data_IF_894580516334
#
_entry.id   IF_894580516334
#
_cell.length_a   1.000
_cell.length_b   1.000
_cell.length_c   1.000
_cell.angle_alpha   90.00
_cell.angle_beta   90.00
_cell.angle_gamma   90.00
#
_symmetry.space_group_name_H-M   'P 1'
#
loop_
_entity.id
_entity.type
_entity.pdbx_description
1 polymer ?
#
# COMPACT_ATOMS: atom_id res chain seq x y z
N UNK A 1 -13.59 35.32 -19.60
CA UNK A 1 -14.00 34.08 -20.76
C UNK A 1 -14.41 32.88 -20.11
N UNK A 2 -15.62 32.77 -19.70
CA UNK A 2 -15.56 31.54 -18.55
C UNK A 2 -15.59 30.16 -19.60
N UNK A 3 -14.72 29.35 -18.96
CA UNK A 3 -14.82 28.05 -19.65
C UNK A 3 -15.72 27.43 -19.21
N UNK A 4 -17.15 27.27 -19.77
CA UNK A 4 -17.86 26.38 -19.45
C UNK A 4 -17.26 24.34 -19.55
N UNK A 5 -16.54 23.98 -18.63
CA UNK A 5 -16.45 22.67 -18.34
C UNK A 5 -17.61 21.67 -18.58
N UNK A 6 -18.49 21.69 -19.64
CA UNK A 6 -19.54 20.20 -19.91
C UNK A 6 -18.92 19.54 -20.01
N UNK A 7 -18.84 18.67 -18.45
CA UNK A 7 -18.54 17.47 -18.48
C UNK A 7 -19.83 16.23 -18.73
N UNK A 8 -19.29 16.54 -19.91
CA UNK A 8 -20.25 14.53 -20.68
C UNK A 8 -19.48 13.47 -20.28
N UNK A 9 -20.42 12.37 -20.57
CA UNK A 9 -19.91 10.94 -19.62
C UNK A 9 -18.75 10.78 -20.37
N UNK A 10 -17.87 10.47 -19.85
CA UNK A 10 -16.46 10.08 -20.67
C UNK A 10 -16.61 9.00 -21.24
N UNK A 11 -16.17 9.27 -22.83
CA UNK A 11 -16.29 8.02 -23.76
C UNK A 11 -15.34 7.44 -23.34
N UNK A 12 -15.32 6.09 -22.41
CA UNK A 12 -14.40 4.91 -21.75
C UNK A 12 -13.55 4.73 -23.25
N UNK A 13 -13.94 4.06 -24.52
CA UNK A 13 -13.75 3.76 -25.12
C UNK A 13 -12.46 4.83 -26.09
N UNK A 14 -12.92 5.99 -26.02
CA UNK A 14 -11.68 7.30 -26.19
C UNK A 14 -10.50 6.87 -25.44
N UNK A 15 -10.86 6.73 -24.44
CA UNK A 15 -9.74 6.27 -23.14
C UNK A 15 -8.51 5.69 -23.35
N UNK A 16 -9.18 4.32 -23.59
CA UNK A 16 -8.77 3.26 -23.46
C UNK A 16 -7.91 3.33 -25.38
N UNK A 17 -8.23 3.68 -26.31
CA UNK A 17 -7.86 3.93 -27.47
C UNK A 17 -6.25 4.91 -27.68
N UNK A 18 -6.55 5.75 -26.70
CA UNK A 18 -5.54 6.56 -26.21
C UNK A 18 -4.29 6.50 -25.39
N UNK A 19 -4.80 5.08 -24.00
CA UNK A 19 -3.95 4.28 -24.02
C UNK A 19 -3.17 3.87 -24.72
N UNK A 20 -3.79 2.85 -26.03
CA UNK A 20 -2.91 2.19 -26.44
C UNK A 20 -2.31 2.61 -27.50
N UNK A 21 -2.47 4.21 -28.07
CA UNK A 21 -1.99 4.65 -28.55
C UNK A 21 -0.60 5.35 -28.19
N UNK A 22 -0.72 5.43 -26.93
CA UNK A 22 0.19 6.45 -26.13
C UNK A 22 1.45 4.69 -26.02
N UNK A 23 0.91 3.84 -25.44
CA UNK A 23 1.49 2.44 -25.24
C UNK A 23 2.06 2.14 -26.29
N UNK A 24 2.01 1.75 -27.95
CA UNK A 24 2.54 2.00 -29.06
C UNK A 24 3.31 2.98 -29.16
N UNK A 25 3.11 4.47 -29.05
CA UNK A 25 4.45 5.36 -29.34
C UNK A 25 5.66 4.75 -28.20
N UNK A 26 5.16 4.31 -26.91
CA UNK A 26 6.32 4.16 -25.88
C UNK A 26 7.19 3.48 -26.18
N UNK A 27 6.41 2.01 -26.66
CA UNK A 27 7.46 1.14 -26.88
C UNK A 27 7.64 0.74 -28.00
N UNK A 28 7.18 1.90 -28.97
CA UNK A 28 8.20 1.76 -30.21
C UNK A 28 9.55 2.54 -30.08
N UNK A 29 9.40 3.44 -29.01
CA UNK A 29 10.60 4.28 -28.08
C UNK A 29 11.67 3.70 -27.47
N UNK A 30 11.42 2.11 -27.09
CA UNK A 30 12.30 1.39 -25.61
C UNK A 30 13.56 1.29 -26.76
N UNK A 31 14.52 1.67 -25.76
CA UNK A 31 16.06 1.94 -25.85
C UNK A 31 16.72 0.44 -25.65
N UNK A 32 15.84 -0.61 -25.03
CA UNK A 32 16.86 -1.88 -24.08
C UNK A 32 15.62 -2.84 -24.88
N UNK A 33 16.04 -4.09 -24.90
CA UNK A 33 15.36 -5.60 -24.94
C UNK A 33 14.54 -5.71 -23.98
N UNK A 34 12.89 -6.01 -24.25
CA UNK A 34 12.18 -6.19 -22.76
C UNK A 34 11.56 -7.75 -23.54
N UNK A 35 11.54 -8.48 -22.60
CA UNK A 35 11.25 -9.80 -22.15
C UNK A 35 10.16 -10.08 -21.81
N UNK A 36 9.22 -11.07 -22.01
CA UNK A 36 8.33 -11.72 -21.61
C UNK A 36 8.69 -13.42 -21.29
N UNK A 37 7.23 -13.96 -20.56
CA UNK A 37 7.35 -15.18 -20.58
C UNK A 37 6.79 -15.57 -21.97
N UNK A 38 7.35 -16.96 -22.33
CA UNK A 38 6.68 -17.64 -23.51
C UNK A 38 5.18 -18.75 -22.79
N UNK A 39 4.11 -17.73 -22.79
CA UNK A 39 2.99 -18.86 -22.45
C UNK A 39 1.45 -19.04 -23.51
N UNK A 40 0.92 -19.75 -23.09
CA UNK A 40 -0.15 -20.02 -24.20
C UNK A 40 -1.36 -18.81 -23.81
N UNK A 41 -1.49 -18.59 -22.44
CA UNK A 41 -2.31 -17.55 -22.28
C UNK A 41 -2.10 -16.05 -22.68
N UNK A 42 -0.87 -15.70 -23.83
CA UNK A 42 -0.08 -14.86 -23.83
C UNK A 42 0.11 -13.30 -22.51
N UNK A 43 0.01 -12.86 -22.51
CA UNK A 43 0.21 -11.82 -21.73
C UNK A 43 0.29 -10.26 -22.14
N UNK A 44 0.25 -9.30 -20.49
CA UNK A 44 -0.27 -7.74 -20.76
C UNK A 44 0.93 -6.98 -20.51
N UNK A 45 0.89 -5.86 -20.97
CA UNK A 45 1.97 -4.83 -20.44
C UNK A 45 0.81 -4.49 -19.54
N UNK A 46 1.90 -4.71 -18.37
CA UNK A 46 1.25 -4.08 -16.87
C UNK A 46 1.48 -2.93 -16.38
N UNK A 47 3.02 -2.48 -16.38
CA UNK A 47 3.38 -1.36 -15.85
C UNK A 47 4.90 -0.80 -16.83
N UNK A 48 4.88 0.17 -16.72
CA UNK A 48 6.11 1.41 -17.13
C UNK A 48 6.21 2.14 -16.10
N UNK A 49 8.19 2.57 -16.24
CA UNK A 49 8.45 3.52 -15.81
C UNK A 49 8.80 4.77 -16.45
N UNK A 50 8.98 6.10 -16.44
CA UNK A 50 9.34 6.52 -17.64
C UNK A 50 10.04 8.03 -16.77
N UNK A 51 11.54 7.92 -17.07
CA UNK A 51 12.13 9.38 -16.32
C UNK A 51 13.47 9.68 -17.36
N UNK A 52 13.46 11.24 -17.15
CA UNK A 52 14.55 11.95 -18.06
C UNK A 52 13.76 11.65 -19.33
N UNK A 53 12.70 11.47 -19.80
CA UNK A 53 12.25 11.46 -21.26
C UNK A 53 12.55 10.15 -21.60
N UNK A 54 12.98 9.20 -21.31
CA UNK A 54 12.85 7.84 -21.71
C UNK A 54 12.29 6.80 -20.64
N UNK A 55 12.26 5.48 -21.60
CA UNK A 55 11.60 4.31 -21.21
C UNK A 55 12.86 3.78 -19.91
N UNK A 56 12.52 3.19 -18.53
CA UNK A 56 12.96 3.24 -17.62
C UNK A 56 13.03 1.61 -16.98
N UNK A 57 11.77 1.06 -17.10
CA UNK A 57 11.41 -0.10 -16.73
C UNK A 57 10.01 -0.72 -17.49
N UNK A 58 9.78 -1.60 -17.97
CA UNK A 58 9.07 -2.29 -18.51
C UNK A 58 8.53 -3.40 -17.98
N UNK A 59 7.19 -3.51 -17.93
CA UNK A 59 6.87 -4.98 -16.57
C UNK A 59 5.69 -5.32 -18.09
N UNK A 60 5.98 -6.93 -17.85
CA UNK A 60 5.01 -7.82 -18.55
C UNK A 60 4.28 -9.34 -17.73
N UNK A 61 3.30 -9.61 -16.94
CA UNK A 61 2.34 -10.25 -17.06
C UNK A 61 2.28 -11.44 -17.53
N UNK A 62 2.16 -12.45 -17.34
CA UNK A 62 1.42 -13.67 -18.31
C UNK A 62 1.00 -15.07 -17.58
N UNK A 63 0.25 -15.62 -17.66
CA UNK A 63 -0.50 -16.41 -17.06
C UNK A 63 -2.07 -16.33 -16.69
N UNK A 64 -2.33 -17.07 -15.53
CA UNK A 64 -3.72 -16.74 -15.18
C UNK A 64 -3.52 -15.99 -13.49
N UNK A 65 -3.37 -15.02 -13.38
CA UNK A 65 -3.30 -13.38 -12.98
C UNK A 65 -5.06 -13.42 -11.59
N UNK A 66 -5.83 -13.89 -12.42
CA UNK A 66 -6.94 -14.29 -10.94
C UNK A 66 -6.92 -15.82 -10.11
N UNK A 67 -5.88 -16.50 -10.16
CA UNK A 67 -5.76 -17.37 -9.38
C UNK A 67 -4.38 -17.69 -8.73
N UNK A 68 -5.52 -17.67 -7.20
CA UNK A 68 -4.32 -17.68 -6.00
C UNK A 68 -2.89 -18.80 -6.11
N UNK A 69 -3.52 -19.56 -6.67
CA UNK A 69 -2.23 -20.89 -7.05
C UNK A 69 -1.21 -20.70 -8.54
N UNK A 70 -1.67 -20.13 -8.65
CA UNK A 70 -1.22 -19.82 -10.30
C UNK A 70 -1.79 -20.33 -11.54
N UNK A 71 -0.92 -20.91 -12.83
CA UNK A 71 0.69 -20.30 -13.00
C UNK A 71 0.23 -18.75 -13.48
N UNK A 72 1.36 -17.82 -13.03
CA UNK A 72 1.71 -16.75 -12.68
C UNK A 72 3.18 -16.14 -12.94
N UNK A 73 3.33 -15.96 -13.74
CA UNK A 73 5.10 -14.77 -14.08
C UNK A 73 4.73 -13.47 -14.47
N UNK A 74 5.29 -12.68 -13.70
CA UNK A 74 5.81 -11.35 -13.54
C UNK A 74 7.30 -11.35 -14.14
N UNK A 75 7.62 -10.31 -14.93
CA UNK A 75 9.25 -9.83 -15.60
C UNK A 75 9.15 -8.42 -15.71
N UNK A 76 10.16 -8.26 -14.96
CA UNK A 76 10.52 -6.52 -15.22
C UNK A 76 11.45 -6.62 -15.19
N UNK A 77 11.36 -5.53 -17.05
CA UNK A 77 13.20 -5.87 -17.64
C UNK A 77 13.42 -3.81 -17.53
N UNK A 78 14.08 -3.81 -16.44
CA UNK A 78 15.58 -2.47 -16.70
C UNK A 78 16.21 -2.21 -17.53
N UNK A 79 15.87 -1.03 -17.73
CA UNK A 79 16.75 -0.01 -18.57
C UNK A 79 18.47 -0.57 -18.61
N UNK A 80 19.41 -0.91 -19.11
CA UNK A 80 20.70 -0.81 -18.80
C UNK A 80 21.56 0.30 -17.79
N UNK A 81 22.11 0.07 -16.32
CA UNK A 81 22.60 0.88 -15.48
C UNK A 81 21.77 1.34 -14.47
N UNK A 82 20.20 0.73 -14.81
CA UNK A 82 19.28 1.58 -13.55
C UNK A 82 19.66 1.67 -12.36
N UNK A 83 19.80 0.43 -12.05
CA UNK A 83 20.86 0.30 -10.84
C UNK A 83 22.24 0.70 -9.86
N UNK A 84 22.56 1.29 -10.74
CA UNK A 84 23.45 2.96 -10.54
C UNK A 84 22.98 3.87 -10.07
N UNK A 85 21.69 4.47 -10.72
CA UNK A 85 21.07 5.38 -10.06
C UNK A 85 19.80 5.57 -9.38
N UNK A 86 18.99 4.49 -9.19
CA UNK A 86 18.33 4.35 -7.83
C UNK A 86 18.50 2.40 -7.68
N UNK A 87 18.40 2.39 -6.38
CA UNK A 87 18.09 0.53 -5.81
C UNK A 87 16.91 0.04 -6.93
N UNK A 88 17.57 -1.00 -6.88
CA UNK A 88 16.35 -1.81 -7.73
C UNK A 88 15.76 -2.58 -6.26
N UNK A 89 14.53 -2.86 -6.65
CA UNK A 89 13.92 -3.51 -5.33
C UNK A 89 14.26 -5.06 -4.74
N UNK A 90 14.56 -4.92 -3.64
CA UNK A 90 14.62 -6.50 -3.07
C UNK A 90 14.06 -7.50 -4.47
N UNK A 91 14.80 -8.95 -3.97
CA UNK A 91 13.67 -10.11 -4.58
C UNK A 91 12.50 -10.39 -3.33
N UNK A 92 13.21 -10.15 -2.29
CA UNK A 92 11.83 -10.40 -1.31
C UNK A 92 10.59 -9.24 -1.24
N UNK A 93 11.23 -7.98 -1.65
CA UNK A 93 10.00 -7.04 -1.64
C UNK A 93 8.87 -6.95 -3.30
N UNK A 94 9.63 -8.52 -4.12
CA UNK A 94 8.93 -8.66 -5.34
C UNK A 94 8.28 -9.73 -5.11
N UNK A 95 8.69 -10.97 -3.89
CA UNK A 95 8.08 -11.70 -3.97
C UNK A 95 6.57 -11.32 -2.65
N UNK A 96 6.81 -10.59 -1.95
CA UNK A 96 5.71 -10.14 -1.32
C UNK A 96 4.95 -9.01 -2.19
N UNK A 97 5.20 -8.17 -2.88
CA UNK A 97 4.66 -7.80 -3.96
C UNK A 97 3.30 -8.83 -4.52
N UNK A 98 3.95 -9.98 -5.45
CA UNK A 98 2.84 -10.93 -5.83
C UNK A 98 1.76 -11.39 -4.48
N UNK A 99 2.49 -11.19 -3.45
CA UNK A 99 1.45 -12.19 -2.51
C UNK A 99 0.52 -10.98 -2.23
N UNK A 100 0.93 -9.67 -2.41
CA UNK A 100 -0.31 -8.44 -2.19
C UNK A 100 -1.21 -8.38 -3.27
N UNK A 101 -0.68 -8.66 -4.46
CA UNK A 101 -1.40 -8.62 -5.57
C UNK A 101 -2.80 -9.74 -5.59
N UNK A 102 -2.49 -11.03 -4.49
CA UNK A 102 -2.86 -12.10 -4.30
C UNK A 102 -4.35 -11.50 -3.45
N UNK A 103 -3.84 -11.00 -2.24
CA UNK A 103 -4.33 -10.50 -1.69
C UNK A 103 -5.88 -9.13 -2.09
N UNK A 104 -4.76 -8.14 -2.33
CA UNK A 104 -5.73 -6.78 -3.13
C UNK A 104 -6.28 -7.62 -4.19
N UNK A 105 -6.30 -8.26 -5.12
CA UNK A 105 -7.06 -8.48 -6.53
C UNK A 105 -7.80 -9.70 -6.17
N UNK A 106 -7.60 -10.93 -5.16
CA UNK A 106 -8.24 -12.13 -5.27
C UNK A 106 -8.99 -12.26 -3.35
N UNK A 107 -8.52 -11.19 -2.90
CA UNK A 107 -9.25 -11.35 -1.42
C UNK A 107 -8.55 -12.73 -0.51
N UNK A 108 -7.41 -13.20 -0.97
CA UNK A 108 -6.56 -14.59 -0.21
C UNK A 108 -5.70 -13.86 0.48
N UNK A 109 -5.70 -13.84 1.97
CA UNK A 109 -4.64 -13.29 2.83
C UNK A 109 -3.67 -14.40 3.21
N UNK A 110 -2.44 -14.65 2.89
CA UNK A 110 -1.65 -15.73 2.71
C UNK A 110 -0.85 -15.47 4.39
N UNK A 111 -1.10 -14.34 4.55
CA UNK A 111 -0.80 -14.00 6.00
C UNK A 111 0.56 -12.71 5.98
N UNK A 112 0.99 -12.34 6.93
CA UNK A 112 1.86 -11.27 7.24
C UNK A 112 3.47 -12.42 7.33
N UNK A 113 3.55 -13.17 8.23
CA UNK A 113 4.80 -13.50 8.52
C UNK A 113 5.78 -14.27 7.79
N UNK A 114 6.93 -13.55 7.50
CA UNK A 114 8.16 -13.76 6.82
C UNK A 114 8.16 -14.90 6.14
N UNK A 115 8.05 -15.81 4.94
CA UNK A 115 8.72 -16.94 4.40
C UNK A 115 9.48 -17.28 5.10
N UNK A 116 10.28 -18.39 4.55
CA UNK A 116 11.63 -18.91 4.51
C UNK A 116 12.21 -18.12 3.36
N UNK A 117 12.62 -17.25 3.37
CA UNK A 117 13.53 -17.20 1.87
C UNK A 117 14.57 -17.72 2.02
N UNK A 118 14.84 -18.95 0.78
CA UNK A 118 15.84 -19.35 0.43
C UNK A 118 16.22 -18.92 -1.02
N UNK A 119 17.57 -18.62 -0.77
CA UNK A 119 18.61 -18.03 -1.74
C UNK A 119 18.90 -19.72 -2.77
N UNK A 120 18.51 -20.05 -3.62
CA UNK A 120 18.85 -21.12 -4.88
C UNK A 120 19.60 -20.85 -5.67
N UNK A 121 20.64 -21.64 -6.29
CA UNK A 121 20.40 -21.02 -7.92
C UNK A 121 20.20 -22.41 -8.83
N UNK A 122 18.96 -21.45 -9.52
CA UNK A 122 18.02 -22.15 -10.45
C UNK A 122 18.79 -22.03 -12.14
N UNK A 123 17.85 -22.45 -12.82
CA UNK A 123 17.99 -21.71 -14.30
C UNK A 123 16.80 -21.46 -15.13
N UNK A 124 16.73 -20.29 -15.46
CA UNK A 124 15.72 -19.78 -16.33
C UNK A 124 16.25 -19.62 -17.68
N UNK A 125 15.32 -20.33 -19.09
CA UNK A 125 15.98 -20.43 -19.94
C UNK A 125 15.96 -19.12 -20.86
N UNK A 126 16.71 -18.15 -21.26
CA UNK A 126 16.51 -17.17 -22.01
C UNK A 126 16.77 -16.99 -23.69
N UNK A 127 16.02 -17.35 -24.54
CA UNK A 127 16.18 -17.09 -25.97
C UNK A 127 16.30 -18.73 -26.21
N UNK A 128 16.37 -19.71 -25.53
CA UNK A 128 16.55 -20.84 -25.35
C UNK A 128 17.84 -21.37 -24.82
N UNK A 129 18.64 -20.33 -24.32
CA UNK A 129 19.78 -20.91 -23.26
C UNK A 129 19.69 -20.58 -21.96
N UNK A 130 20.22 -21.88 -21.25
CA UNK A 130 19.50 -21.55 -20.15
C UNK A 130 20.91 -20.83 -19.23
N UNK A 131 20.33 -19.76 -18.32
CA UNK A 131 20.67 -18.34 -17.75
C UNK A 131 20.48 -19.29 -15.93
N UNK A 132 21.88 -19.03 -15.08
CA UNK A 132 21.88 -19.22 -14.06
C UNK A 132 21.33 -18.26 -12.92
N UNK A 133 20.27 -18.03 -12.00
CA UNK A 133 19.66 -17.26 -11.20
C UNK A 133 19.97 -17.41 -10.04
N UNK A 134 20.45 -16.31 -9.41
CA UNK A 134 20.06 -16.48 -7.84
C UNK A 134 18.49 -16.08 -7.62
N UNK A 135 17.43 -17.43 -7.06
CA UNK A 135 15.83 -16.82 -6.31
C UNK A 135 15.74 -17.28 -5.38
N UNK A 136 15.15 -16.06 -4.46
CA UNK A 136 14.38 -16.18 -3.58
C UNK A 136 12.79 -16.96 -3.55
N UNK A 137 12.36 -17.56 -2.88
CA UNK A 137 11.99 -18.43 -2.77
C UNK A 137 11.18 -18.46 -1.40
N UNK A 138 9.53 -17.99 -1.37
CA UNK A 138 8.84 -18.14 -0.44
C UNK A 138 7.71 -19.30 -0.71
N UNK A 139 7.89 -20.57 0.57
CA UNK A 139 7.15 -21.91 0.45
C UNK A 139 6.24 -21.72 1.76
N UNK A 140 5.31 -21.60 1.12
CA UNK A 140 4.07 -21.67 2.51
C UNK A 140 2.97 -22.59 2.41
N UNK A 141 3.48 -23.64 1.78
CA UNK A 141 2.78 -24.84 1.41
C UNK A 141 2.14 -25.91 2.52
N UNK A 142 2.89 -25.81 3.61
CA UNK A 142 2.21 -26.15 5.39
C UNK A 142 1.09 -25.70 5.42
N UNK A 143 0.69 -23.92 5.43
CA UNK A 143 -0.05 -23.13 5.21
C UNK A 143 -1.09 -23.40 4.18
N UNK A 144 -0.99 -24.10 2.85
CA UNK A 144 -1.80 -24.48 2.26
C UNK A 144 -1.64 -23.23 0.79
N UNK A 145 -1.00 -22.57 0.95
CA UNK A 145 -0.87 -21.75 -0.21
C UNK A 145 0.34 -21.84 -1.08
N UNK A 146 0.12 -21.43 -2.31
CA UNK A 146 0.97 -21.85 -3.46
C UNK A 146 2.88 -21.44 -3.47
N UNK A 147 3.86 -21.99 -3.70
CA UNK A 147 5.24 -21.29 -3.46
C UNK A 147 5.46 -20.28 -4.63
N UNK A 148 5.78 -18.91 -4.01
CA UNK A 148 6.53 -17.75 -4.49
C UNK A 148 7.81 -17.64 -4.89
N UNK A 149 8.48 -17.06 -6.17
CA UNK A 149 9.25 -16.49 -6.16
C UNK A 149 10.00 -15.79 -6.85
N UNK A 150 10.90 -15.05 -6.43
CA UNK A 150 11.92 -14.23 -7.37
C UNK A 150 13.29 -14.13 -7.84
N UNK A 151 13.36 -13.92 -9.18
CA UNK A 151 15.14 -13.81 -9.67
C UNK A 151 15.55 -13.04 -10.45
N UNK A 152 16.51 -12.51 -10.14
CA UNK A 152 17.76 -11.51 -11.17
C UNK A 152 18.37 -11.80 -11.71
N UNK A 153 18.22 -11.64 -13.01
CA UNK A 153 19.33 -12.08 -14.64
C UNK A 153 19.90 -11.09 -15.00
N UNK A 154 20.65 -11.54 -15.67
CA UNK A 154 21.59 -9.73 -16.56
C UNK A 154 21.18 -10.18 -17.98
N UNK A 155 20.52 -9.70 -18.97
CA UNK A 155 20.72 -10.35 -20.48
C UNK A 155 20.82 -9.07 -20.86
N UNK A 156 21.78 -9.11 -22.36
CA UNK A 156 21.70 -8.23 -23.14
C UNK A 156 22.20 -7.17 -22.64
N UNK A 157 22.72 -7.13 -21.26
CA UNK A 157 23.13 -5.62 -20.22
C UNK A 157 22.03 -5.13 -19.79
N UNK A 158 20.41 -5.34 -20.16
CA UNK A 158 19.83 -5.19 -18.77
C UNK A 158 19.60 -5.78 -17.89
N UNK A 159 18.62 -5.66 -16.91
CA UNK A 159 18.74 -6.24 -15.38
C UNK A 159 17.14 -6.51 -15.71
N UNK A 160 16.87 -8.13 -15.40
CA UNK A 160 15.77 -8.92 -15.73
C UNK A 160 15.28 -9.10 -13.89
N UNK A 161 14.30 -8.70 -13.98
CA UNK A 161 13.45 -9.54 -12.65
C UNK A 161 12.53 -10.02 -12.45
N UNK A 162 12.43 -11.43 -12.58
CA UNK A 162 11.25 -12.39 -12.40
C UNK A 162 10.69 -12.65 -11.49
N UNK A 163 9.27 -12.73 -11.31
CA UNK A 163 8.51 -13.27 -10.00
C UNK A 163 7.62 -14.23 -10.67
N UNK A 164 7.78 -15.64 -10.00
CA UNK A 164 6.52 -16.53 -10.39
C UNK A 164 5.98 -17.39 -9.29
N UNK A 165 4.64 -17.98 -9.78
CA UNK A 165 3.96 -18.52 -8.91
C UNK A 165 3.01 -19.61 -9.40
N UNK A 166 3.20 -20.58 -8.89
CA UNK A 166 2.84 -21.85 -9.45
C UNK A 166 3.57 -22.65 -10.42
N UNK A 167 4.82 -21.86 -11.02
CA UNK A 167 5.35 -22.13 -11.79
C UNK A 167 6.82 -22.50 -11.27
N UNK A 168 7.92 -23.64 -11.38
CA UNK A 168 9.25 -23.84 -11.20
C UNK A 168 9.96 -22.62 -11.98
N UNK A 169 10.90 -22.18 -11.60
CA UNK A 169 11.95 -21.32 -12.10
C UNK A 169 12.40 -22.07 -13.79
N UNK A 170 12.84 -23.21 -13.73
CA UNK A 170 13.35 -24.23 -14.86
C UNK A 170 12.32 -24.16 -15.66
N UNK A 171 10.66 -24.06 -15.51
CA UNK A 171 10.01 -23.66 -16.83
C UNK A 171 9.82 -22.81 -17.49
N UNK A 172 10.16 -21.43 -17.00
CA UNK A 172 10.17 -20.32 -17.11
C UNK A 172 10.95 -19.83 -18.53
N UNK A 173 10.48 -19.87 -20.00
CA UNK A 173 11.21 -19.43 -21.01
C UNK A 173 10.94 -17.88 -21.15
N UNK A 174 11.62 -16.98 -20.85
CA UNK A 174 12.25 -15.87 -21.57
C UNK A 174 12.10 -15.35 -22.90
N UNK A 175 11.53 -14.68 -23.79
CA UNK A 175 11.48 -14.23 -25.24
C UNK A 175 12.02 -13.11 -24.98
N UNK A 176 12.66 -12.17 -26.39
CA UNK A 176 12.62 -10.97 -26.03
C UNK A 176 11.58 -10.30 -27.00
N UNK A 177 10.70 -9.62 -26.66
CA UNK A 177 9.51 -9.09 -27.26
C UNK A 177 9.62 -8.32 -28.53
N UNK A 178 9.13 -8.55 -29.44
CA UNK A 178 9.53 -7.81 -30.80
C UNK A 178 8.11 -7.15 -31.50
N UNK A 179 7.30 -7.75 -30.61
CA UNK A 179 5.76 -6.95 -31.19
C UNK A 179 5.14 -6.79 -30.16
N UNK A 180 4.69 -6.06 -29.69
CA UNK A 180 3.84 -5.38 -28.20
C UNK A 180 2.91 -5.29 -28.30
N UNK A 181 2.04 -5.25 -29.79
CA UNK A 181 0.52 -5.01 -29.81
C UNK A 181 -0.36 -6.25 -29.31
N UNK A 182 0.18 -7.22 -28.75
CA UNK A 182 -0.55 -8.28 -27.86
C UNK A 182 -0.44 -7.93 -26.63
N UNK A 183 0.31 -7.16 -25.98
CA UNK A 183 0.78 -6.87 -24.69
C UNK A 183 -0.08 -5.45 -24.43
N UNK A 184 -0.24 -4.59 -25.16
CA UNK A 184 -0.73 -3.15 -25.31
C UNK A 184 -2.53 -3.76 -25.40
N UNK A 185 -2.66 -4.28 -26.40
CA UNK A 185 -4.47 -4.98 -25.89
C UNK A 185 -4.24 -6.01 -25.06
N UNK A 186 -3.85 -6.84 -24.32
CA UNK A 186 -3.90 -7.68 -22.94
C UNK A 186 -4.26 -6.36 -22.00
N UNK A 187 -3.30 -5.03 -21.79
CA UNK A 187 -3.80 -4.21 -20.78
C UNK A 187 -4.93 -3.44 -21.12
N UNK A 188 -5.30 -3.35 -22.41
CA UNK A 188 -7.19 -2.73 -22.50
C UNK A 188 -7.63 -3.60 -21.68
N UNK A 189 -7.57 -5.21 -22.12
CA UNK A 189 -8.46 -6.09 -21.41
C UNK A 189 -8.57 -6.40 -20.30
N UNK A 190 -7.58 -6.06 -19.74
CA UNK A 190 -6.94 -6.52 -18.18
C UNK A 190 -7.59 -5.25 -17.29
N UNK A 191 -7.35 -4.08 -18.40
CA UNK A 191 -8.37 -2.39 -17.22
C UNK A 191 -9.80 -2.38 -17.55
N UNK A 192 -10.47 -3.04 -18.30
CA UNK A 192 -11.81 -3.28 -18.76
C UNK A 192 -12.45 -4.22 -17.84
N UNK A 193 -11.81 -5.66 -17.54
CA UNK A 193 -11.93 -6.53 -16.53
C UNK A 193 -12.04 -6.02 -15.28
N UNK A 194 -10.65 -5.02 -14.93
CA UNK A 194 -10.77 -4.40 -13.85
C UNK A 194 -11.78 -3.66 -12.94
N UNK A 195 -12.35 -3.21 -14.20
CA UNK A 195 -13.59 -2.03 -14.28
C UNK A 195 -14.58 -2.36 -13.63
N UNK A 196 -14.75 -3.33 -14.71
CA UNK A 196 -16.66 -4.28 -14.75
C UNK A 196 -16.29 -4.88 -13.16
N UNK A 197 -15.16 -5.23 -12.52
CA UNK A 197 -15.06 -6.11 -11.18
C UNK A 197 -15.48 -4.91 -10.23
N UNK A 198 -15.04 -4.07 -10.10
CA UNK A 198 -14.71 -2.52 -8.99
C UNK A 198 -16.64 -2.48 -9.62
N UNK A 199 -17.03 -2.11 -10.74
CA UNK A 199 -18.65 -1.89 -10.57
C UNK A 199 -19.18 -3.28 -9.79
N UNK A 200 -19.14 -4.47 -10.19
CA UNK A 200 -19.81 -5.77 -9.45
C UNK A 200 -19.47 -5.81 -7.66
N UNK A 201 -18.19 -4.72 -7.19
CA UNK A 201 -18.00 -4.22 -5.71
C UNK A 201 -19.01 -3.31 -5.43
N UNK A 202 -19.42 -2.61 -5.97
CA UNK A 202 -20.65 -1.47 -5.47
C UNK A 202 -20.95 -1.98 -4.21
N UNK A 203 -20.44 -0.82 -3.07
CA UNK A 203 -20.05 -0.72 -1.66
C UNK A 203 -21.69 -1.29 -1.47
N UNK A 204 -22.30 -1.65 -0.32
CA UNK A 204 -23.88 -1.58 0.17
C UNK A 204 -23.81 -0.71 1.30
N UNK A 205 -25.02 0.35 0.65
CA UNK A 205 -25.39 1.41 1.14
C UNK A 205 -24.90 1.17 2.89
N UNK A 206 -24.50 2.61 3.61
CA UNK A 206 -23.66 2.49 4.26
C UNK A 206 -25.10 2.30 5.23
N UNK A 207 -25.32 1.21 6.32
CA UNK A 207 -26.19 1.13 7.58
C UNK A 207 -25.75 2.47 8.05
N UNK A 208 -27.36 3.02 8.50
CA UNK A 208 -27.31 4.29 9.28
C UNK A 208 -25.86 3.83 10.71
N UNK A 209 -25.23 4.20 11.00
CA UNK A 209 -24.07 4.34 11.94
C UNK A 209 -25.31 4.63 13.53
N UNK A 210 -24.97 3.43 14.27
CA UNK A 210 -24.91 3.90 15.50
C UNK A 210 -24.81 5.19 16.09
N UNK A 211 -25.27 5.80 16.75
CA UNK A 211 -24.82 7.07 17.30
C UNK A 211 -24.09 7.02 18.75
N UNK A 212 -22.53 7.16 18.42
CA UNK A 212 -21.33 6.88 19.35
C UNK A 212 -20.09 7.30 18.86
N UNK A 213 -18.87 6.52 19.64
CA UNK A 213 -18.22 6.91 19.28
C UNK A 213 -17.01 5.70 18.65
N UNK A 214 -17.28 4.54 18.25
CA UNK A 214 -16.93 3.23 17.33
C UNK A 214 -16.37 3.67 16.19
N UNK A 215 -16.68 4.33 15.38
CA UNK A 215 -16.13 4.98 13.96
C UNK A 215 -14.67 5.53 14.55
N UNK A 216 -14.87 6.43 15.37
CA UNK A 216 -13.66 7.19 16.38
C UNK A 216 -12.33 6.85 16.38
N UNK A 217 -13.15 5.35 17.43
CA UNK A 217 -12.27 4.68 18.02
C UNK A 217 -11.37 4.06 16.82
N UNK A 218 -11.96 3.08 15.84
CA UNK A 218 -11.65 2.04 14.67
C UNK A 218 -10.50 2.93 13.71
N UNK A 219 -11.06 4.27 13.64
CA UNK A 219 -9.94 4.72 13.04
C UNK A 219 -8.73 5.31 13.63
N UNK A 220 -8.97 5.84 14.73
CA UNK A 220 -7.75 6.41 16.17
C UNK A 220 -6.84 4.85 15.97
N UNK A 221 -7.35 3.41 16.69
CA UNK A 221 -6.48 2.50 16.33
C UNK A 221 -6.06 1.89 15.29
N UNK A 222 -6.53 1.55 13.66
CA UNK A 222 -6.21 1.86 12.58
C UNK A 222 -5.05 2.69 12.62
N UNK A 223 -5.33 4.19 12.50
CA UNK A 223 -4.13 4.87 12.59
C UNK A 223 -2.91 4.96 13.02
N UNK A 224 -2.72 4.49 14.62
CA UNK A 224 -2.01 4.39 15.47
C UNK A 224 -1.18 2.89 14.95
N UNK A 225 -1.58 1.65 14.47
CA UNK A 225 -1.20 0.93 13.81
C UNK A 225 -0.35 0.96 12.46
N UNK A 226 -0.69 1.99 11.65
CA UNK A 226 -0.53 1.71 10.70
C UNK A 226 0.93 2.77 11.28
N UNK A 227 1.00 4.07 11.84
CA UNK A 227 2.19 4.74 12.24
C UNK A 227 3.25 3.84 12.47
N UNK A 228 3.22 3.08 14.09
CA UNK A 228 3.87 1.71 13.90
C UNK A 228 4.44 0.90 13.25
N UNK A 229 3.75 0.38 12.41
CA UNK A 229 4.38 -0.30 11.13
C UNK A 229 4.94 0.12 10.52
N UNK A 230 4.82 1.78 9.89
CA UNK A 230 5.93 2.31 8.66
C UNK A 230 6.84 2.34 10.05
N UNK A 231 6.60 3.24 11.19
CA UNK A 231 7.93 3.15 11.50
C UNK A 231 9.45 1.64 12.03
N UNK A 232 8.48 1.03 12.55
CA UNK A 232 9.38 -0.65 12.08
C UNK A 232 9.88 -0.91 11.54
N UNK A 233 9.54 -0.59 10.08
CA UNK A 233 10.04 -0.83 8.50
C UNK A 233 11.07 -0.14 8.46
N UNK A 234 10.80 1.13 8.53
CA UNK A 234 12.03 2.81 8.54
C UNK A 234 13.02 1.99 9.10
N UNK A 235 13.07 1.54 10.82
CA UNK A 235 14.53 1.17 11.88
C UNK A 235 14.47 -0.06 11.13
N UNK A 236 13.94 -0.87 10.51
CA UNK A 236 14.04 -2.08 10.33
C UNK A 236 15.52 -1.88 8.55
N UNK A 237 14.89 -0.41 8.18
CA UNK A 237 16.05 -0.53 6.85
C UNK A 237 15.17 -0.53 5.70
N UNK A 238 14.17 -1.19 6.09
CA UNK A 238 13.23 -1.73 4.65
C UNK A 238 12.57 -0.48 4.02
N UNK A 239 11.83 -0.91 2.95
CA UNK A 239 10.65 0.17 2.44
C UNK A 239 9.58 0.14 3.24
N UNK A 240 9.15 1.20 3.49
CA UNK A 240 7.86 1.55 4.08
C UNK A 240 7.03 0.85 3.18
N UNK A 241 6.17 -0.31 3.82
CA UNK A 241 4.80 -1.08 3.39
C UNK A 241 4.01 -1.43 4.47
N UNK A 242 3.04 -1.08 4.30
CA UNK A 242 1.67 -1.45 5.21
C UNK A 242 1.80 -2.69 5.79
N UNK A 243 1.48 -3.10 6.86
CA UNK A 243 0.61 -4.53 6.80
C UNK A 243 -0.34 -4.46 5.76
N UNK A 244 -1.13 -6.06 5.35
CA UNK A 244 -2.10 -5.66 4.57
C UNK A 244 -3.16 -5.87 4.65
N UNK A 245 -3.60 -6.20 6.08
CA UNK A 245 -4.76 -5.77 6.88
C UNK A 245 -5.02 -4.34 7.57
N UNK A 246 -3.85 -3.38 7.15
CA UNK A 246 -4.21 -1.91 7.32
C UNK A 246 -3.78 -1.14 5.87
N UNK A 247 -3.69 -2.02 4.99
CA UNK A 247 -3.80 -1.84 3.29
C UNK A 247 -5.66 -1.67 2.77
N UNK A 248 -6.24 -0.71 2.61
CA UNK A 248 -7.47 -0.84 1.83
C UNK A 248 -8.09 0.30 1.68
N UNK A 249 -9.33 0.12 0.59
CA UNK A 249 -10.28 1.58 0.57
C UNK A 249 -10.62 1.28 1.93
N UNK A 250 -11.29 0.72 2.65
CA UNK A 250 -11.33 1.02 4.10
C UNK A 250 -10.77 2.00 4.92
N UNK A 251 -10.23 2.64 4.51
CA UNK A 251 -9.15 3.44 5.16
C UNK A 251 -10.33 4.76 5.02
N UNK A 252 -10.41 4.84 3.89
CA UNK A 252 -11.51 6.04 2.88
C UNK A 252 -13.12 5.86 3.96
N UNK A 253 -13.19 4.69 3.70
CA UNK A 253 -14.69 4.31 3.84
C UNK A 253 -14.34 4.77 6.27
N UNK A 254 -13.69 4.36 6.77
CA UNK A 254 -13.84 4.36 8.56
C UNK A 254 -13.54 6.22 8.38
N UNK A 255 -12.59 6.88 7.98
CA UNK A 255 -12.35 8.06 7.68
C UNK A 255 -13.78 8.92 7.51
N UNK A 256 -14.43 8.74 6.37
CA UNK A 256 -15.57 9.19 6.17
C UNK A 256 -16.53 8.58 6.84
N UNK A 257 -16.90 7.70 7.60
CA UNK A 257 -17.72 7.56 8.59
C UNK A 257 -17.35 8.35 9.71
N UNK A 258 -16.00 8.75 10.09
CA UNK A 258 -15.64 9.37 11.36
C UNK A 258 -16.05 10.72 11.52
N UNK A 259 -15.92 10.98 10.31
CA UNK A 259 -16.23 12.80 10.31
C UNK A 259 -18.17 12.80 9.80
N UNK A 260 -18.98 11.70 9.30
CA UNK A 260 -20.48 12.10 9.50
C UNK A 260 -20.75 11.81 11.07
N UNK A 261 -19.81 11.04 11.55
CA UNK A 261 -19.98 10.78 13.59
C UNK A 261 -19.88 12.29 13.92
N UNK A 262 -18.76 12.89 13.99
CA UNK A 262 -18.35 13.91 14.27
C UNK A 262 -18.84 15.35 14.21
N UNK A 263 -19.35 15.11 12.87
CA UNK A 263 -20.83 16.39 12.69
C UNK A 263 -21.63 16.19 13.02
N UNK A 264 -22.04 14.61 13.62
CA UNK A 264 -23.32 14.52 13.93
C UNK A 264 -23.33 14.66 15.50
N UNK A 265 -21.85 14.58 16.31
CA UNK A 265 -21.72 14.78 17.79
C UNK A 265 -21.96 16.29 18.28
N UNK A 266 -20.70 16.29 17.63
CA UNK A 266 -20.59 18.15 17.28
C UNK A 266 -21.74 19.51 16.98
N UNK A 267 -22.12 19.02 16.00
CA UNK A 267 -22.86 19.77 14.81
C UNK A 267 -22.28 20.16 14.15
N UNK A 268 -21.11 20.18 13.77
CA UNK A 268 -19.71 20.71 12.92
C UNK A 268 -20.29 20.67 12.01
N UNK A 269 -19.88 21.42 10.78
CA UNK A 269 -19.80 21.53 9.30
C UNK A 269 -18.69 20.29 9.08
N UNK A 270 -19.21 19.81 8.18
CA UNK A 270 -18.00 18.44 7.12
C UNK A 270 -16.69 19.33 7.20
N UNK A 271 -16.47 20.29 7.25
CA UNK A 271 -14.77 20.71 7.25
C UNK A 271 -14.14 21.06 8.39
N UNK A 272 -15.05 21.47 9.38
CA UNK A 272 -14.61 21.32 10.37
C UNK A 272 -14.57 19.99 11.46
N UNK A 273 -15.05 18.91 10.75
CA UNK A 273 -15.27 17.55 11.21
C UNK A 273 -14.09 16.39 11.13
N UNK A 274 -13.83 17.16 9.42
CA UNK A 274 -12.65 16.84 8.92
C UNK A 274 -11.54 16.81 9.18
N UNK A 275 -11.10 18.64 9.68
CA UNK A 275 -10.19 18.74 10.41
C UNK A 275 -10.40 18.58 11.76
N UNK A 276 -11.03 18.44 12.47
CA UNK A 276 -11.18 17.83 13.68
C UNK A 276 -10.71 16.19 13.95
N UNK A 277 -11.09 15.35 12.99
CA UNK A 277 -10.68 13.65 12.87
C UNK A 277 -9.32 14.03 12.47
N UNK A 278 -9.12 14.90 11.66
CA UNK A 278 -7.22 14.80 11.20
C UNK A 278 -6.47 15.20 12.28
N UNK A 279 -6.94 15.92 13.43
CA UNK A 279 -6.01 16.49 14.53
C UNK A 279 -6.22 15.46 15.02
N UNK A 280 -6.76 14.68 15.34
CA UNK A 280 -7.51 13.27 16.21
C UNK A 280 -6.11 12.22 15.95
N UNK A 281 -6.36 12.54 14.42
CA UNK A 281 -5.67 10.48 14.11
C UNK A 281 -4.02 11.66 13.81
N UNK A 282 -4.04 12.77 13.57
CA UNK A 282 -2.15 13.44 14.06
C UNK A 282 -1.71 13.32 15.12
N UNK A 283 -2.70 13.75 16.47
CA UNK A 283 -2.13 13.75 18.04
C UNK A 283 -2.07 12.28 18.40
N UNK A 284 -2.68 11.10 18.13
CA UNK A 284 -2.96 9.95 18.10
C UNK A 284 -1.56 9.13 17.76
N UNK A 285 -1.44 9.69 16.51
CA UNK A 285 -0.44 9.14 15.78
C UNK A 285 1.21 9.46 16.32
N UNK A 286 1.25 10.87 16.32
CA UNK A 286 2.26 10.80 16.43
C UNK A 286 3.07 11.28 18.54
N UNK A 287 1.59 10.48 19.20
CA UNK A 287 1.92 9.75 20.31
C UNK A 287 2.52 8.43 20.58
N UNK A 288 2.21 7.68 19.43
CA UNK A 288 2.67 6.37 19.34
C UNK A 288 4.03 6.23 18.48
N UNK A 289 4.61 7.42 18.15
CA UNK A 289 6.29 7.57 17.72
C UNK A 289 7.05 7.20 19.00
N UNK A 290 6.64 8.71 20.17
CA UNK A 290 7.10 8.93 21.28
C UNK A 290 7.24 7.93 22.77
N UNK A 291 5.83 6.67 22.17
CA UNK A 291 5.57 6.32 23.48
C UNK A 291 4.78 4.64 23.50
N UNK A 292 5.32 3.34 23.95
CA UNK A 292 5.31 2.39 23.51
C UNK A 292 4.21 1.85 24.01
N UNK A 293 3.44 2.42 25.22
CA UNK A 293 2.50 1.99 26.25
C UNK A 293 1.19 2.06 24.69
N UNK A 294 0.94 3.30 24.11
CA UNK A 294 -0.18 3.57 23.13
C UNK A 294 -0.91 2.62 22.63
N UNK A 295 0.05 1.59 22.21
CA UNK A 295 -0.20 0.24 21.19
C UNK A 295 -0.96 -0.93 22.21
N UNK A 296 -2.32 -1.21 22.41
CA UNK A 296 -2.53 -2.68 22.90
C UNK A 296 -2.48 -3.07 24.25
N UNK A 297 -2.67 -1.20 25.27
CA UNK A 297 -3.01 -1.25 26.53
C UNK A 297 -3.94 -0.79 27.13
N UNK A 298 -4.28 -0.82 27.88
CA UNK A 298 -5.56 -0.39 29.03
C UNK A 298 -5.28 0.58 29.05
N UNK A 299 -4.35 1.60 28.98
CA UNK A 299 -3.83 3.35 28.94
C UNK A 299 -3.94 4.08 27.86
N UNK A 300 -3.54 2.93 26.38
CA UNK A 300 -3.69 3.64 25.23
C UNK A 300 -5.26 3.75 24.90
N UNK A 301 -5.80 2.63 25.10
CA UNK A 301 -7.74 2.58 24.73
C UNK A 301 -8.00 3.98 25.53
N UNK A 302 -7.71 3.89 26.96
CA UNK A 302 -8.37 5.60 27.64
C UNK A 302 -7.59 6.47 27.24
N UNK A 303 -6.52 6.78 26.76
CA UNK A 303 -6.16 8.00 25.74
C UNK A 303 -7.09 7.76 24.68
N UNK A 304 -7.47 7.13 23.92
CA UNK A 304 -7.94 7.33 22.78
C UNK A 304 -9.62 7.43 23.09
N UNK A 305 -10.11 7.32 24.08
CA UNK A 305 -11.55 7.45 24.53
C UNK A 305 -11.38 9.11 24.97
N UNK A 306 -10.32 9.75 25.65
CA UNK A 306 -10.20 10.73 26.39
C UNK A 306 -10.10 11.61 25.11
N UNK A 307 -9.39 11.61 24.13
CA UNK A 307 -9.19 12.55 22.84
C UNK A 307 -10.41 12.81 22.10
N UNK A 308 -11.39 11.50 21.85
CA UNK A 308 -12.11 11.46 21.71
C UNK A 308 -13.06 12.50 21.53
N UNK A 309 -13.31 12.17 23.51
CA UNK A 309 -14.25 13.16 24.26
C UNK A 309 -14.03 14.71 24.27
N UNK A 310 -12.63 14.73 24.24
CA UNK A 310 -11.84 16.27 24.34
C UNK A 310 -12.69 16.75 22.91
N UNK A 311 -12.53 16.18 21.92
CA UNK A 311 -12.43 16.95 20.75
C UNK A 311 -13.97 16.94 20.11
N UNK A 312 -15.07 15.87 20.28
CA UNK A 312 -16.28 15.94 19.90
C UNK A 312 -17.31 16.82 20.81
N UNK A 313 -16.62 16.69 22.38
CA UNK A 313 -17.91 17.02 23.09
C UNK A 313 -17.51 18.47 24.13
N UNK A 314 -15.98 18.75 24.07
CA UNK A 314 -15.22 20.17 24.30
C UNK A 314 -15.22 19.35 25.93
N UNK A 315 -15.46 18.30 26.34
CA UNK A 315 -15.47 17.86 27.60
C UNK A 315 -14.29 17.77 28.75
N UNK A 316 -14.21 18.11 29.99
CA UNK A 316 -13.24 18.17 30.65
C UNK A 316 -12.60 17.12 31.15
N UNK A 317 -11.67 16.27 30.27
CA UNK A 317 -11.07 15.09 30.48
C UNK A 317 -9.62 14.96 31.31
N UNK A 318 -9.44 13.67 32.23
CA UNK A 318 -8.48 13.83 33.24
C UNK A 318 -7.38 14.22 31.77
N UNK A 319 -6.93 13.86 30.87
CA UNK A 319 -5.79 14.45 30.05
C UNK A 319 -5.77 15.64 29.37
N UNK A 320 -6.89 16.62 29.93
CA UNK A 320 -7.01 17.96 29.38
C UNK A 320 -5.90 18.80 29.51
N UNK A 321 -4.81 18.88 30.42
CA UNK A 321 -3.26 19.30 30.03
C UNK A 321 -2.70 18.68 28.73
N UNK A 322 -3.26 17.59 28.50
CA UNK A 322 -2.25 17.11 27.19
C UNK A 322 -2.70 17.31 25.99
N UNK A 323 -4.17 17.79 25.87
CA UNK A 323 -4.95 18.37 24.92
C UNK A 323 -5.28 19.64 24.47
N UNK A 324 -4.76 20.37 25.36
CA UNK A 324 -4.40 21.76 25.48
C UNK A 324 -2.72 22.02 25.20
N UNK A 325 -1.62 21.16 25.24
CA UNK A 325 -1.16 21.00 24.98
C UNK A 325 -0.78 20.46 23.27
N UNK A 326 -1.20 19.95 22.65
CA UNK A 326 -1.54 19.11 21.54
C UNK A 326 -2.34 20.34 20.84
N UNK A 327 -3.08 21.80 21.06
CA UNK A 327 -3.99 22.21 20.42
C UNK A 327 -2.68 23.34 19.95
N UNK A 328 -2.31 23.85 20.65
CA UNK A 328 -0.96 24.86 20.86
C UNK A 328 0.50 24.64 19.99
N UNK A 329 0.30 22.78 20.09
CA UNK A 329 1.35 22.20 18.95
C UNK A 329 0.84 22.36 17.76
N UNK A 330 -0.50 21.78 17.39
CA UNK A 330 -1.44 21.54 16.18
C UNK A 330 -1.52 23.02 15.06
N UNK A 331 -1.90 24.13 16.23
CA UNK A 331 -1.66 25.55 15.54
C UNK A 331 -0.50 26.12 15.48
N UNK A 332 0.64 25.29 15.55
CA UNK A 332 1.93 26.22 15.36
C UNK A 332 2.02 26.02 13.95
N UNK A 333 1.66 24.57 13.23
CA UNK A 333 1.89 24.49 11.87
C UNK A 333 3.15 24.01 11.25
N UNK A 334 4.33 22.73 11.44
CA UNK A 334 4.89 22.78 11.33
C UNK A 334 6.52 23.17 11.48
N UNK A 335 7.62 22.30 11.73
CA UNK A 335 8.61 22.14 12.90
C UNK A 335 9.44 22.86 13.42
N UNK A 336 9.37 24.53 13.35
CA UNK A 336 10.20 25.53 14.10
C UNK A 336 9.85 26.48 15.11
N UNK A 337 8.91 25.40 15.71
CA UNK A 337 8.20 25.74 16.80
C UNK A 337 9.40 25.23 18.49
N UNK A 338 9.51 26.01 19.26
CA UNK A 338 10.38 26.01 20.38
C UNK A 338 10.33 24.51 20.94
N UNK A 339 11.53 23.73 20.80
CA UNK A 339 11.61 22.41 21.63
C UNK A 339 10.78 22.23 22.82
N UNK A 340 9.99 22.93 23.59
CA UNK A 340 9.32 23.15 24.92
C UNK A 340 7.92 22.56 24.36
N UNK A 341 7.51 22.60 23.56
CA UNK A 341 5.54 22.68 23.12
C UNK A 341 5.59 21.06 23.08
N UNK A 342 6.50 20.72 22.88
CA UNK A 342 6.56 19.02 22.36
C UNK A 342 6.82 17.92 24.06
N UNK A 343 7.78 18.59 24.14
CA UNK A 343 8.18 17.77 25.47
C UNK A 343 6.53 18.67 26.84
N UNK A 344 6.61 19.54 26.54
CA UNK A 344 5.40 19.94 27.39
C UNK A 344 4.36 18.90 27.05
N UNK A 345 3.39 18.67 25.73
CA UNK A 345 2.79 17.58 25.07
C UNK A 345 3.07 16.08 26.01
N UNK A 346 4.05 15.95 25.48
CA UNK A 346 4.70 14.21 26.08
C UNK A 346 4.20 14.41 27.57
N UNK A 347 5.02 15.13 28.16
CA UNK A 347 5.11 15.15 29.88
C UNK A 347 4.18 15.18 30.19
N UNK A 348 2.66 15.78 29.91
CA UNK A 348 1.45 15.85 30.25
C UNK A 348 1.04 14.52 30.15
N UNK A 349 0.93 13.91 28.91
CA UNK A 349 0.25 12.75 28.55
C UNK A 349 1.28 11.62 29.74
N UNK A 350 2.41 11.51 30.39
CA UNK A 350 3.02 10.87 31.22
C UNK A 350 2.81 10.99 32.82
N UNK A 351 2.09 12.19 32.69
CA UNK A 351 1.53 12.46 34.37
C UNK A 351 0.12 12.04 34.62
N UNK A 352 -0.45 11.79 33.35
CA UNK A 352 -1.88 11.39 33.43
C UNK A 352 -1.67 9.93 33.52
N UNK A 353 -1.18 9.74 32.80
CA UNK A 353 -0.73 7.95 32.57
C UNK A 353 -0.49 7.60 34.33
N UNK A 354 0.37 7.92 34.99
CA UNK A 354 0.97 8.10 36.18
C UNK A 354 -0.34 7.73 37.08
N UNK A 355 -0.97 9.10 37.33
CA UNK A 355 -1.87 9.21 37.77
C UNK A 355 -3.26 8.36 37.77
N UNK A 356 -3.36 8.10 36.76
CA UNK A 356 -4.37 7.10 36.14
C UNK A 356 -4.11 5.68 37.17
N UNK A 357 -2.99 5.20 36.59
CA UNK A 357 -2.48 3.89 37.52
C UNK A 357 -2.36 3.81 38.55
N UNK A 358 -2.10 4.78 39.22
CA UNK A 358 -2.42 4.73 40.67
C UNK A 358 -3.29 5.03 41.72
N UNK A 359 -4.38 5.40 40.58
CA UNK A 359 -6.28 5.63 41.29
C UNK A 359 -6.52 4.51 40.84
N UNK A 360 -5.49 3.06 40.23
CA UNK A 360 -6.62 2.35 39.73
C UNK A 360 -6.78 1.43 41.17
N UNK A 361 -7.72 1.02 42.19
CA UNK A 361 -7.80 0.56 43.20
C UNK A 361 -7.08 -1.05 42.75
N UNK A 362 -6.17 -1.63 43.40
CA UNK A 362 -5.61 -2.38 43.39
C UNK A 362 -6.47 -3.58 44.31
N UNK A 363 -7.00 -4.97 42.89
CA UNK A 363 -7.75 -5.73 42.76
C UNK A 363 -7.23 -7.10 43.35
#
# INVERSE_FOLDING_TARGET
MKRQRTSGPVDIEAVYSDQEAYGRQLMAGAAFPVFGWVHEAGGVLAEFEVGNGGLESVEIRSGDWSSAPGPYVTVRTYRPGAEQLVPLPDLEDAVEDERDRVYEHIGVDEGEVPGRVRALREWITVDGEPRAVQVHEDSRTAAGHGTVWAGRLRVDGATVTVTGRGVPPGAVELRRIVDFEQYILGRTALLRELAERRADRAEPAPEPAELGLQAHRELLEQGIARALAVEAQLRAGRSARLPRRLRGEDQQVRWEAAVRQQMRLASESREEADEAVTSMVNHLSRLAHHVDWLSGTPAGAAAVEEVVRFTAFASEVPSLPAQRAWERLWAGGTPEVPSGTEDAWLTAWELWRVERTQHLPRR
#
